data_IF_740706040141
#
_entry.id   IF_740706040141
#
_cell.length_a   1.000
_cell.length_b   1.000
_cell.length_c   1.000
_cell.angle_alpha   90.00
_cell.angle_beta   90.00
_cell.angle_gamma   90.00
#
_symmetry.space_group_name_H-M   'P 1'
#
loop_
_entity.id
_entity.type
_entity.pdbx_description
1 polymer ?
#
# COMPACT_ATOMS: atom_id res chain seq x y z
N UNK A 1 11.07 29.46 14.01
CA UNK A 1 11.99 28.67 12.36
C UNK A 1 12.72 27.42 13.46
N UNK A 2 13.01 27.31 14.38
CA UNK A 2 14.22 26.64 14.82
C UNK A 2 13.87 24.70 15.50
N UNK A 3 12.93 24.76 16.01
CA UNK A 3 12.54 23.66 16.06
C UNK A 3 12.02 22.61 15.45
N UNK A 4 11.63 22.55 14.15
CA UNK A 4 11.84 21.08 13.19
C UNK A 4 12.92 21.07 12.66
N UNK A 5 13.63 21.31 12.47
CA UNK A 5 15.44 21.08 12.25
C UNK A 5 16.06 20.44 13.29
N UNK A 6 16.04 20.41 14.32
CA UNK A 6 16.60 19.37 15.58
C UNK A 6 15.94 18.20 15.60
N UNK A 7 14.86 17.55 14.65
CA UNK A 7 14.42 16.62 14.48
C UNK A 7 14.47 15.45 13.13
N UNK A 8 15.42 16.38 12.39
CA UNK A 8 15.48 16.01 10.93
C UNK A 8 16.78 15.12 11.04
N UNK A 9 16.84 13.87 10.35
CA UNK A 9 18.56 13.40 10.33
C UNK A 9 19.00 14.47 8.88
N UNK A 10 21.11 14.40 9.20
CA UNK A 10 21.33 15.03 7.84
C UNK A 10 20.57 15.07 6.26
N UNK A 11 20.48 13.82 5.95
CA UNK A 11 19.74 13.46 4.52
C UNK A 11 18.38 13.92 4.53
N UNK A 12 17.32 14.18 5.51
CA UNK A 12 16.46 14.51 5.57
C UNK A 12 16.12 16.21 5.31
N UNK A 13 17.11 16.68 6.31
CA UNK A 13 17.90 18.35 6.47
C UNK A 13 17.91 18.53 5.07
N UNK A 14 19.06 17.91 4.63
CA UNK A 14 19.30 18.32 2.99
C UNK A 14 18.52 17.98 2.10
N UNK A 15 17.56 17.32 1.69
CA UNK A 15 16.49 17.47 1.13
C UNK A 15 15.58 17.91 1.68
N UNK A 16 15.36 19.17 2.04
CA UNK A 16 14.07 19.94 2.83
C UNK A 16 14.98 21.34 3.02
N UNK A 17 16.14 21.48 2.67
CA UNK A 17 16.90 22.82 3.21
C UNK A 17 16.77 23.94 2.11
N UNK A 18 16.14 23.57 0.76
CA UNK A 18 16.12 24.35 -0.51
C UNK A 18 14.96 25.06 -0.14
N UNK A 19 13.65 24.17 0.62
CA UNK A 19 12.03 24.55 1.02
C UNK A 19 12.19 26.28 1.57
N UNK A 20 11.32 27.20 0.82
CA UNK A 20 11.01 28.51 1.69
C UNK A 20 10.27 28.31 2.74
N UNK A 21 9.07 27.32 2.97
CA UNK A 21 7.78 27.32 3.80
C UNK A 21 7.83 26.14 4.81
N UNK A 22 7.01 25.86 6.00
CA UNK A 22 7.27 25.02 6.43
C UNK A 22 6.22 23.31 5.49
N UNK A 23 5.34 24.15 4.85
CA UNK A 23 4.17 23.31 4.06
C UNK A 23 5.12 22.71 2.92
N UNK A 24 5.73 22.91 2.32
CA UNK A 24 6.66 22.30 1.25
C UNK A 24 7.87 21.44 1.88
N UNK A 25 8.48 22.08 3.07
CA UNK A 25 9.18 20.65 3.32
C UNK A 25 8.93 19.80 4.05
N UNK A 26 7.03 19.61 5.01
CA UNK A 26 6.61 18.77 4.95
C UNK A 26 6.17 17.62 3.63
N UNK A 27 5.56 18.31 2.58
CA UNK A 27 5.17 17.78 1.67
C UNK A 27 6.23 16.76 0.70
N UNK A 28 7.52 17.22 0.46
CA UNK A 28 8.55 17.11 0.47
C UNK A 28 8.59 15.84 1.36
N UNK A 29 8.83 15.58 2.87
CA UNK A 29 8.93 14.75 3.74
C UNK A 29 7.88 13.49 3.25
N UNK A 30 6.86 14.08 3.45
CA UNK A 30 5.53 13.09 2.96
C UNK A 30 6.11 12.28 1.41
N UNK A 31 6.39 12.99 0.77
CA UNK A 31 6.80 12.03 -0.50
C UNK A 31 7.84 11.40 -0.55
N UNK A 32 8.76 11.46 0.01
CA UNK A 32 9.95 10.85 0.59
C UNK A 32 9.97 9.16 1.19
N UNK A 33 9.00 9.63 2.12
CA UNK A 33 8.52 8.23 3.01
C UNK A 33 7.35 7.91 2.68
N UNK A 34 6.37 8.07 2.48
CA UNK A 34 5.34 7.78 1.73
C UNK A 34 4.96 7.10 0.46
N UNK A 35 5.44 8.19 0.00
CA UNK A 35 5.61 8.34 -1.81
C UNK A 35 4.81 9.26 -2.51
N UNK A 36 4.42 9.71 -3.29
CA UNK A 36 3.03 10.44 -4.13
C UNK A 36 1.98 10.20 -4.06
N UNK A 37 1.11 10.74 -4.08
CA UNK A 37 -0.31 10.17 -4.12
C UNK A 37 -0.80 9.79 -5.48
N UNK A 38 0.01 9.88 -6.51
CA UNK A 38 0.24 8.84 -7.49
C UNK A 38 0.48 7.86 -7.48
N UNK A 39 2.01 7.64 -6.87
CA UNK A 39 2.29 5.97 -6.54
C UNK A 39 1.12 5.20 -5.71
N UNK A 40 0.22 6.08 -4.86
CA UNK A 40 -0.51 5.00 -3.48
C UNK A 40 -1.69 4.89 -4.67
N UNK A 41 -1.94 5.27 -5.55
CA UNK A 41 -3.10 5.23 -6.24
C UNK A 41 -2.67 3.97 -7.56
N UNK A 42 -1.66 4.19 -8.21
CA UNK A 42 -1.00 3.22 -8.56
C UNK A 42 -0.46 1.81 -8.60
N UNK A 43 -0.56 2.02 -6.66
CA UNK A 43 -0.19 0.61 -5.85
C UNK A 43 -1.97 0.26 -5.61
N UNK A 44 -2.27 0.89 -5.10
CA UNK A 44 -3.93 0.44 -5.35
C UNK A 44 -4.63 0.23 -6.25
N UNK A 45 -4.70 0.79 -7.39
CA UNK A 45 -5.16 -0.08 -8.99
C UNK A 45 -4.45 -1.01 -9.31
N UNK A 46 -3.10 -1.76 -9.08
CA UNK A 46 -2.38 -3.07 -9.17
C UNK A 46 -2.91 -3.91 -8.41
N UNK A 47 -2.93 -3.51 -6.97
CA UNK A 47 -3.31 -4.77 -5.89
C UNK A 47 -5.24 -5.32 -6.47
N UNK A 48 -5.32 -3.84 -6.43
CA UNK A 48 -7.65 -4.12 -6.82
C UNK A 48 -7.38 -5.04 -8.15
N UNK A 49 -5.92 -4.82 -9.23
CA UNK A 49 -6.63 -5.77 -10.38
C UNK A 49 -5.89 -7.55 -9.44
N UNK A 50 -4.96 -7.31 -9.23
CA UNK A 50 -4.54 -8.82 -8.23
C UNK A 50 -5.44 -9.48 -7.80
N UNK A 51 -6.84 -8.94 -7.12
CA UNK A 51 -7.65 -9.06 -5.97
C UNK A 51 -8.78 -9.40 -7.19
N UNK A 52 -9.05 -8.70 -7.86
CA UNK A 52 -9.76 -8.83 -9.13
C UNK A 52 -9.62 -10.34 -9.74
N UNK A 53 -8.31 -10.28 -10.20
CA UNK A 53 -7.63 -11.50 -10.58
C UNK A 53 -7.02 -12.97 -9.85
N UNK A 54 -7.37 -12.72 -9.11
CA UNK A 54 -6.93 -13.70 -7.78
C UNK A 54 -7.60 -14.95 -8.53
N UNK A 55 -6.66 -16.24 -8.28
CA UNK A 55 -7.19 -17.49 -8.66
C UNK A 55 -5.87 -18.43 -7.80
N UNK A 56 -6.38 -19.46 -7.50
CA UNK A 56 -5.55 -20.61 -6.92
C UNK A 56 -4.61 -21.61 -8.00
N UNK A 57 -3.22 -21.21 -7.68
CA UNK A 57 -2.85 -21.89 -8.46
C UNK A 57 -2.52 -23.22 -8.25
N UNK A 58 -2.16 -24.05 -9.44
CA UNK A 58 -1.98 -25.21 -9.50
C UNK A 58 -1.37 -25.80 -8.96
N UNK A 59 -0.18 -25.04 -8.18
CA UNK A 59 0.40 -25.82 -7.17
C UNK A 59 0.90 -25.30 -5.88
N UNK A 60 -0.17 -24.37 -5.47
CA UNK A 60 -0.23 -23.66 -4.24
C UNK A 60 -1.17 -24.40 -3.51
N UNK A 61 -0.46 -25.02 -2.16
CA UNK A 61 -1.35 -26.07 -1.14
C UNK A 61 -2.36 -24.80 -0.53
N UNK A 62 -3.73 -25.00 0.17
CA UNK A 62 -4.38 -24.24 0.83
C UNK A 62 -4.12 -23.32 1.90
N UNK A 63 -3.08 -23.58 2.58
CA UNK A 63 -2.38 -22.60 3.14
C UNK A 63 -1.72 -21.26 2.41
N UNK A 64 -0.76 -21.73 1.33
CA UNK A 64 -0.39 -20.66 0.00
C UNK A 64 -1.21 -20.01 -0.04
N UNK A 65 -2.38 -20.77 -0.65
CA UNK A 65 -3.30 -19.48 -1.43
C UNK A 65 -4.15 -18.76 -0.77
N UNK A 66 -4.28 -18.96 0.82
CA UNK A 66 -4.51 -18.47 1.84
C UNK A 66 -4.05 -17.27 2.60
N UNK A 67 -2.56 -17.36 2.64
CA UNK A 67 -1.40 -16.54 2.93
C UNK A 67 -1.03 -15.25 1.60
N UNK A 68 -1.23 -15.95 0.64
CA UNK A 68 -1.09 -14.65 -0.59
C UNK A 68 -2.57 -14.01 -0.62
N UNK A 69 -3.42 -14.37 -0.62
CA UNK A 69 -4.56 -13.43 -0.75
C UNK A 69 -4.99 -12.65 0.80
N UNK A 70 -4.62 -13.15 1.82
CA UNK A 70 -4.23 -12.08 3.20
C UNK A 70 -3.04 -11.32 3.01
N UNK A 71 -2.33 -11.19 2.22
CA UNK A 71 -1.58 -10.12 1.99
C UNK A 71 -1.92 -9.17 0.83
N UNK A 72 -2.38 -9.87 0.01
CA UNK A 72 -3.53 -8.76 -1.13
C UNK A 72 -4.39 -8.01 0.06
N UNK A 73 -5.01 -8.34 0.41
CA UNK A 73 -6.29 -7.69 1.12
C UNK A 73 -5.33 -6.67 2.22
N UNK A 74 -4.80 -7.23 2.92
CA UNK A 74 -3.57 -6.29 3.86
C UNK A 74 -2.98 -5.36 3.84
N UNK A 75 -2.57 -5.44 2.41
CA UNK A 75 -1.87 -4.21 1.73
C UNK A 75 -3.01 -3.71 1.10
N UNK A 76 -4.09 -3.58 0.70
CA UNK A 76 -5.30 -2.74 0.03
C UNK A 76 -5.42 -1.86 1.52
N UNK A 77 -5.81 -2.85 2.47
CA UNK A 77 -5.81 -2.26 3.84
C UNK A 77 -5.37 -0.99 4.48
N UNK A 78 -4.16 -1.64 4.75
CA UNK A 78 -2.99 0.18 4.72
C UNK A 78 -2.74 1.16 3.38
N UNK A 79 -3.11 0.66 2.35
CA UNK A 79 -3.50 1.99 1.71
C UNK A 79 -5.20 2.12 1.51
N UNK A 80 -5.81 2.41 2.47
CA UNK A 80 -7.46 2.89 2.91
C UNK A 80 -8.08 2.05 2.18
N UNK A 81 -8.38 0.91 1.12
CA UNK A 81 -8.96 0.23 0.37
C UNK A 81 -9.55 -1.16 1.21
N UNK A 82 -10.74 -1.37 1.78
CA UNK A 82 -10.88 -2.74 2.13
C UNK A 82 -12.23 -2.86 1.61
N UNK A 83 -12.37 -4.41 1.81
CA UNK A 83 -13.47 -5.61 1.61
C UNK A 83 -14.38 -6.02 2.68
N UNK A 84 -15.70 -5.70 2.90
CA UNK A 84 -16.35 -6.74 3.98
C UNK A 84 -16.09 -8.26 3.97
N UNK A 85 -16.00 -9.24 4.78
CA UNK A 85 -15.80 -10.12 5.33
C UNK A 85 -16.75 -11.18 4.19
N UNK A 86 -17.95 -10.66 3.80
CA UNK A 86 -18.63 -11.18 2.94
C UNK A 86 -18.24 -11.56 1.41
N UNK A 87 -17.77 -10.35 1.15
CA UNK A 87 -17.03 -10.37 0.23
C UNK A 87 -15.41 -10.74 -0.64
N UNK A 88 -14.70 -11.12 1.04
CA UNK A 88 -13.73 -11.59 0.68
C UNK A 88 -13.66 -13.26 0.89
N UNK A 89 -14.77 -13.55 1.33
CA UNK A 89 -15.56 -15.21 1.76
C UNK A 89 -15.74 -15.51 0.18
N UNK A 90 -16.70 -14.63 -0.41
CA UNK A 90 -17.62 -14.95 -1.84
C UNK A 90 -15.86 -15.06 -2.74
N UNK A 91 -14.75 -13.97 -2.50
CA UNK A 91 -13.76 -14.25 -3.70
C UNK A 91 -13.06 -15.21 -3.61
N UNK A 92 -12.53 -15.58 -2.41
CA UNK A 92 -11.92 -17.08 -1.55
C UNK A 92 -12.80 -18.27 -2.55
N UNK A 93 -13.65 -18.43 -2.30
CA UNK A 93 -14.50 -19.53 -2.88
C UNK A 93 -14.63 -19.54 -4.42
N UNK A 94 -14.84 -18.68 -5.07
CA UNK A 94 -15.13 -18.09 -6.23
C UNK A 94 -13.80 -18.31 -6.93
N UNK A 95 -12.13 -18.50 -6.02
CA UNK A 95 -11.11 -18.84 -6.85
C UNK A 95 -11.22 -20.52 -7.01
N UNK A 96 -11.32 -20.79 -5.72
CA UNK A 96 -11.50 -22.51 -5.38
C UNK A 96 -11.93 -23.17 -6.64
N UNK A 97 -13.57 -22.69 -6.95
CA UNK A 97 -14.66 -23.39 -7.62
C UNK A 97 -14.24 -23.28 -9.29
N UNK A 98 -13.13 -22.79 -9.90
CA UNK A 98 -12.82 -23.09 -11.08
C UNK A 98 -12.14 -24.20 -11.58
N UNK A 99 -12.78 -25.21 -11.34
CA UNK A 99 -12.66 -26.50 -11.75
C UNK A 99 -13.40 -26.78 -13.29
#
# INVERSE_FOLDING_TARGET
MHTLFCALGLNEYNRVSLCDNVKEKWDKLEVTHEGTSRVKESNISFLTLDYQLFKVKLEEGINEMFDHFTHIINSLKTLGKSYSNNEMVKKMLNSLTTS
#
